data_IF_472295626399
#
_entry.id   IF_472295626399
#
_cell.length_a   1.000
_cell.length_b   1.000
_cell.length_c   1.000
_cell.angle_alpha   90.00
_cell.angle_beta   90.00
_cell.angle_gamma   90.00
#
_symmetry.space_group_name_H-M   'P 1'
#
loop_
_entity.id
_entity.type
_entity.pdbx_description
1 polymer ?
#
# COMPACT_ATOMS: atom_id res chain seq x y z
N UNK A 1 -14.77 -12.60 9.17
CA UNK A 1 -14.75 -13.73 8.35
C UNK A 1 -15.27 -14.80 6.95
N UNK A 2 -15.26 -12.83 5.93
CA UNK A 2 -16.13 -13.66 4.69
C UNK A 2 -15.08 -13.43 3.84
N UNK A 3 -14.09 -12.76 4.43
CA UNK A 3 -12.44 -12.53 3.21
C UNK A 3 -12.08 -14.10 2.62
N UNK A 4 -12.50 -15.53 3.43
CA UNK A 4 -11.55 -16.42 3.01
C UNK A 4 -12.40 -17.35 1.99
N UNK A 5 -14.27 -17.40 2.53
CA UNK A 5 -15.06 -17.95 1.36
C UNK A 5 -14.50 -17.77 -0.43
N UNK A 6 -14.33 -18.88 -0.60
CA UNK A 6 -13.80 -18.93 -2.27
C UNK A 6 -12.55 -18.50 -3.36
N UNK A 7 -11.76 -18.29 -2.16
CA UNK A 7 -10.23 -18.24 -2.71
C UNK A 7 -9.41 -19.63 -2.74
N UNK A 8 -8.99 -20.09 -4.06
CA UNK A 8 -8.08 -21.63 -4.18
C UNK A 8 -6.42 -21.24 -3.52
N UNK A 9 -6.24 -21.78 -2.34
CA UNK A 9 -4.90 -22.00 -2.53
C UNK A 9 -3.91 -21.83 -3.26
N UNK A 10 -4.06 -21.93 -5.04
CA UNK A 10 -3.14 -21.81 -5.93
C UNK A 10 -2.96 -20.45 -6.13
N UNK A 11 -4.10 -19.58 -5.69
CA UNK A 11 -4.01 -17.84 -5.76
C UNK A 11 -3.04 -17.95 -4.80
N UNK A 12 -2.55 -18.55 -3.92
CA UNK A 12 -1.70 -17.28 -2.60
C UNK A 12 0.04 -17.97 -2.69
N UNK A 13 0.59 -18.39 -4.06
CA UNK A 13 1.40 -18.60 -4.24
C UNK A 13 2.74 -17.19 -3.85
N UNK A 14 2.83 -16.90 -2.81
CA UNK A 14 4.07 -16.02 -2.87
C UNK A 14 5.43 -16.12 -3.80
N UNK A 15 5.02 -15.65 -4.97
CA UNK A 15 5.83 -15.64 -5.96
C UNK A 15 6.99 -14.17 -5.27
N UNK A 16 8.18 -15.74 -5.32
CA UNK A 16 9.58 -14.71 -5.12
C UNK A 16 9.62 -13.95 -6.73
N UNK A 17 9.13 -12.63 -5.90
CA UNK A 17 9.60 -11.82 -7.51
C UNK A 17 10.68 -11.70 -7.46
N UNK A 18 10.96 -11.46 -8.69
CA UNK A 18 12.27 -11.04 -9.18
C UNK A 18 12.00 -9.66 -10.18
N UNK A 19 12.96 -8.59 -10.15
CA UNK A 19 12.63 -7.26 -10.42
C UNK A 19 13.31 -7.68 -11.65
N UNK A 20 12.51 -7.18 -12.95
CA UNK A 20 12.74 -7.33 -14.52
C UNK A 20 13.58 -5.90 -14.73
N UNK A 21 15.15 -6.05 -14.60
CA UNK A 21 15.89 -5.04 -14.37
C UNK A 21 16.25 -4.54 -16.04
N UNK A 22 15.94 -5.61 -17.06
CA UNK A 22 15.69 -4.79 -18.51
C UNK A 22 14.40 -3.93 -18.57
N UNK A 23 13.31 -4.35 -18.25
CA UNK A 23 12.40 -3.65 -18.35
C UNK A 23 12.09 -2.26 -17.65
N UNK A 24 12.81 -2.12 -16.43
CA UNK A 24 12.57 -0.75 -16.22
C UNK A 24 14.27 0.01 -16.59
N UNK A 25 14.95 -0.51 -17.23
CA UNK A 25 16.24 -0.08 -18.44
C UNK A 25 14.89 0.78 -19.22
N UNK A 26 14.33 -0.08 -20.00
CA UNK A 26 13.53 0.12 -21.40
C UNK A 26 12.78 1.19 -20.64
N UNK A 27 11.91 1.09 -19.83
CA UNK A 27 10.81 2.28 -19.38
C UNK A 27 11.54 3.49 -19.26
N UNK A 28 13.10 3.44 -18.62
CA UNK A 28 13.66 4.81 -17.96
C UNK A 28 14.35 5.43 -19.79
N UNK A 29 14.75 4.81 -20.28
CA UNK A 29 15.80 5.07 -21.96
C UNK A 29 14.51 5.69 -22.50
N UNK A 30 13.63 4.68 -22.80
CA UNK A 30 12.00 4.75 -23.88
C UNK A 30 10.91 5.08 -23.56
N UNK A 31 10.59 5.33 -22.40
CA UNK A 31 9.64 5.85 -22.27
C UNK A 31 8.24 5.17 -22.54
N UNK A 32 8.44 3.82 -22.00
CA UNK A 32 7.53 2.67 -23.06
C UNK A 32 6.82 2.27 -21.60
N UNK A 33 5.24 1.83 -21.64
CA UNK A 33 4.69 1.61 -20.49
C UNK A 33 4.56 -0.16 -21.51
N UNK A 34 4.60 -1.16 -20.30
CA UNK A 34 3.79 -2.14 -20.99
C UNK A 34 3.72 -3.33 -19.51
N UNK A 35 3.27 -3.99 -19.73
CA UNK A 35 2.12 -5.17 -19.07
C UNK A 35 2.99 -6.51 -19.53
N UNK A 36 3.74 -7.35 -18.39
CA UNK A 36 4.04 -8.72 -18.56
C UNK A 36 3.99 -9.21 -17.31
N UNK A 37 3.71 -10.64 -17.76
CA UNK A 37 3.25 -11.46 -16.49
C UNK A 37 2.41 -11.14 -15.21
N UNK A 38 1.52 -9.97 -15.86
CA UNK A 38 0.26 -9.76 -14.76
C UNK A 38 0.91 -8.63 -14.02
N UNK A 39 2.33 -7.94 -14.73
CA UNK A 39 3.36 -6.74 -13.68
C UNK A 39 3.13 -5.74 -14.90
N UNK A 40 2.96 -4.28 -14.24
CA UNK A 40 2.45 -3.42 -14.76
C UNK A 40 3.94 -2.48 -14.67
N UNK A 41 4.99 -2.18 -16.05
CA UNK A 41 5.93 -1.00 -15.51
C UNK A 41 5.42 0.58 -16.22
N UNK A 42 5.42 1.05 -15.76
CA UNK A 42 5.04 2.85 -16.66
C UNK A 42 5.25 3.54 -16.00
N UNK A 43 5.58 5.10 -16.30
CA UNK A 43 5.65 6.09 -15.54
C UNK A 43 4.27 6.56 -14.69
N UNK A 44 3.44 6.30 -15.16
CA UNK A 44 2.78 7.20 -14.74
C UNK A 44 1.22 5.95 -14.55
N UNK A 45 -0.06 6.21 -13.85
CA UNK A 45 -0.90 5.74 -14.19
C UNK A 45 -2.23 6.16 -15.32
N UNK A 46 -1.78 5.18 -16.87
CA UNK A 46 -2.16 5.46 -17.88
C UNK A 46 -3.64 4.44 -17.79
N UNK A 47 -4.54 5.14 -17.90
CA UNK A 47 -5.79 4.38 -17.96
C UNK A 47 -5.86 3.39 -18.90
N UNK A 48 -5.00 2.91 -19.53
CA UNK A 48 -4.67 1.61 -20.81
C UNK A 48 -5.11 0.15 -20.13
N UNK A 49 -3.99 0.29 -19.04
CA UNK A 49 -4.30 -0.90 -18.24
C UNK A 49 -5.25 -1.48 -17.84
N UNK A 50 -6.21 -3.10 -18.28
CA UNK A 50 -6.61 -3.58 -17.17
C UNK A 50 -6.44 -3.83 -16.36
N UNK A 51 -6.62 -3.43 -15.09
CA UNK A 51 -6.05 -3.53 -13.69
C UNK A 51 -6.24 -4.64 -13.23
N UNK A 52 -7.34 -5.75 -13.76
CA UNK A 52 -7.40 -7.18 -13.34
C UNK A 52 -5.70 -8.20 -12.63
N UNK A 53 -6.57 -8.57 -12.15
CA UNK A 53 -5.71 -9.85 -11.31
C UNK A 53 -3.85 -9.59 -11.69
N UNK A 54 -3.88 -8.12 -11.51
CA UNK A 54 -2.09 -8.14 -11.44
C UNK A 54 -1.35 -8.28 -10.19
N UNK A 55 -0.21 -9.07 -10.02
CA UNK A 55 1.36 -9.29 -9.21
C UNK A 55 1.76 -7.90 -8.60
N UNK A 56 2.08 -7.22 -9.98
CA UNK A 56 2.58 -6.36 -9.64
C UNK A 56 2.76 -5.09 -10.24
N UNK A 57 2.87 -3.63 -9.52
CA UNK A 57 2.77 -2.43 -10.25
C UNK A 57 4.12 -1.94 -9.78
N UNK A 58 5.06 -1.41 -11.28
CA UNK A 58 5.96 -0.25 -10.95
C UNK A 58 5.87 0.80 -11.95
N UNK A 59 5.29 2.31 -10.93
CA UNK A 59 5.17 3.14 -11.20
C UNK A 59 6.34 4.43 -10.99
N UNK A 60 7.19 4.37 -11.83
CA UNK A 60 8.59 5.27 -11.64
C UNK A 60 8.22 6.83 -11.33
N UNK A 61 7.50 7.35 -12.12
CA UNK A 61 7.37 8.40 -11.97
C UNK A 61 5.94 9.73 -11.47
N UNK A 62 4.76 8.46 -11.19
CA UNK A 62 3.80 8.78 -10.55
C UNK A 62 4.04 9.67 -9.06
N UNK A 63 3.41 10.56 -8.90
CA UNK A 63 3.37 11.18 -7.40
C UNK A 63 2.01 10.77 -7.03
N UNK A 64 1.13 10.46 -7.05
CA UNK A 64 -0.22 9.99 -6.29
C UNK A 64 -0.97 9.04 -7.07
N UNK A 65 -1.22 8.21 -6.38
CA UNK A 65 -2.83 7.52 -6.68
C UNK A 65 -3.81 7.79 -6.06
N UNK A 66 -4.45 7.72 -7.43
CA UNK A 66 -5.73 8.11 -7.26
C UNK A 66 -7.27 7.47 -6.56
N UNK A 67 -8.22 7.38 -6.05
CA UNK A 67 -8.53 7.01 -5.95
C UNK A 67 -9.40 6.15 -6.25
N UNK A 68 -9.70 4.74 -5.55
CA UNK A 68 -9.77 3.67 -6.08
C UNK A 68 -9.07 2.74 -7.07
N UNK A 69 -7.55 3.54 -7.05
CA UNK A 69 -6.51 2.76 -8.38
C UNK A 69 -6.72 1.22 -8.10
N UNK A 70 -6.51 0.93 -7.08
CA UNK A 70 -6.05 -0.86 -6.50
C UNK A 70 -7.21 -1.37 -5.65
N UNK A 71 -7.95 -0.80 -5.21
CA UNK A 71 -9.61 -1.19 -4.68
C UNK A 71 -9.61 -2.57 -5.34
N UNK A 72 -9.51 -3.20 -4.62
CA UNK A 72 -9.86 -4.64 -4.16
C UNK A 72 -9.01 -5.33 -5.34
N UNK A 73 -7.74 -5.28 -5.70
CA UNK A 73 -6.62 -5.81 -6.09
C UNK A 73 -6.07 -7.03 -5.34
N UNK A 74 -6.68 -8.23 -5.23
CA UNK A 74 -6.49 -8.67 -4.71
C UNK A 74 -5.02 -9.86 -4.39
N UNK A 75 -5.06 -9.70 -6.35
CA UNK A 75 -3.55 -10.80 -6.41
C UNK A 75 -1.95 -9.72 -6.44
N UNK A 76 -2.47 -8.21 -6.20
CA UNK A 76 -1.25 -7.41 -6.10
C UNK A 76 -0.30 -7.67 -5.25
N UNK A 77 0.66 -8.03 -5.48
CA UNK A 77 1.67 -8.53 -4.32
C UNK A 77 2.49 -7.36 -3.89
N UNK A 78 3.32 -6.26 -5.01
CA UNK A 78 4.12 -5.79 -4.60
C UNK A 78 3.75 -4.45 -5.76
N UNK A 79 3.61 -3.30 -4.79
CA UNK A 79 3.61 -1.77 -5.56
C UNK A 79 4.72 -1.49 -5.14
N UNK A 80 5.52 -0.80 -6.27
CA UNK A 80 7.11 -0.01 -6.59
C UNK A 80 6.26 1.34 -6.78
N UNK A 81 6.54 2.29 -6.39
CA UNK A 81 6.17 3.90 -6.74
C UNK A 81 6.92 4.78 -5.88
N UNK A 82 8.23 4.77 -6.32
CA UNK A 82 9.30 5.58 -5.47
C UNK A 82 8.91 7.08 -4.95
N UNK A 83 8.27 7.78 -6.20
CA UNK A 83 7.86 9.10 -5.74
C UNK A 83 6.40 9.87 -5.51
N UNK A 84 5.66 8.78 -5.49
CA UNK A 84 4.32 8.75 -4.66
C UNK A 84 4.45 9.91 -3.69
N UNK A 85 3.53 10.91 -3.22
CA UNK A 85 3.69 11.65 -2.24
C UNK A 85 2.31 11.36 -1.73
N UNK A 86 1.01 11.03 -2.22
CA UNK A 86 -0.13 10.79 -1.76
C UNK A 86 -0.88 9.72 -2.22
N UNK A 87 -1.33 8.48 -1.46
CA UNK A 87 -2.33 7.89 -1.84
C UNK A 87 -3.59 8.83 -1.46
N UNK A 88 -4.29 8.48 -2.18
CA UNK A 88 -6.21 8.97 -2.32
C UNK A 88 -7.00 7.84 -1.45
N UNK A 89 -8.31 8.84 -1.78
CA UNK A 89 -9.30 7.72 -0.84
C UNK A 89 -9.43 6.31 -1.36
N UNK A 90 -9.19 5.56 -0.62
CA UNK A 90 -9.32 3.97 -1.10
C UNK A 90 -8.71 3.35 -2.38
N UNK A 91 -7.14 4.39 -2.27
CA UNK A 91 -6.11 3.83 -3.36
C UNK A 91 -5.66 2.86 -3.54
N UNK A 92 -5.15 2.06 -2.40
CA UNK A 92 -4.63 0.92 -2.13
C UNK A 92 -5.55 -0.04 -1.44
N UNK A 93 -6.73 0.28 -0.99
CA UNK A 93 -7.80 -0.55 -0.69
C UNK A 93 -8.39 -2.15 -0.78
N UNK A 94 -8.46 -2.85 0.09
CA UNK A 94 -8.37 -4.38 0.13
C UNK A 94 -7.80 -5.31 -0.84
N UNK A 95 -6.48 -4.73 -0.92
CA UNK A 95 -5.12 -5.08 -1.65
C UNK A 95 -4.66 -6.54 -0.95
N UNK A 96 -5.56 -7.36 -0.53
CA UNK A 96 -5.24 -8.38 0.76
C UNK A 96 -4.18 -9.64 0.74
N UNK A 97 -3.48 -9.20 -1.05
CA UNK A 97 -2.10 -10.14 -1.19
C UNK A 97 -0.90 -9.07 -1.02
N UNK A 98 -0.99 -8.33 -0.93
CA UNK A 98 -0.10 -7.02 -1.28
C UNK A 98 1.05 -7.12 0.35
N UNK A 99 2.20 -7.95 0.09
CA UNK A 99 3.29 -7.78 0.59
C UNK A 99 4.30 -6.62 0.91
N UNK A 100 4.38 -6.21 -0.21
CA UNK A 100 5.11 -4.84 -0.27
C UNK A 100 4.66 -3.50 -0.45
N UNK A 101 5.07 -2.86 -0.36
CA UNK A 101 4.57 -1.65 -0.80
C UNK A 101 5.33 -0.07 -0.44
N UNK A 102 6.27 0.00 -1.46
CA UNK A 102 7.64 0.95 -1.80
C UNK A 102 7.27 2.39 -2.39
N UNK A 103 7.24 3.27 -1.54
CA UNK A 103 7.10 5.03 -1.70
C UNK A 103 8.10 5.16 -0.82
N UNK A 104 9.46 6.52 -1.21
CA UNK A 104 9.88 6.90 -0.58
C UNK A 104 9.67 8.32 -0.18
N UNK A 105 8.89 8.82 -0.90
CA UNK A 105 8.18 10.15 -0.81
C UNK A 105 6.91 10.43 -0.24
N UNK A 106 6.43 9.14 0.30
CA UNK A 106 4.53 9.37 0.72
C UNK A 106 4.54 10.11 2.23
N UNK A 107 3.78 11.39 1.70
CA UNK A 107 3.12 12.06 3.07
C UNK A 107 1.90 12.29 3.60
N UNK A 108 1.12 11.69 2.55
CA UNK A 108 -0.30 11.34 2.85
C UNK A 108 -0.77 10.41 2.26
N UNK A 109 -1.46 9.48 3.57
CA UNK A 109 -2.42 8.32 3.77
C UNK A 109 -3.78 8.99 3.72
N UNK A 110 -4.93 8.90 2.50
CA UNK A 110 -6.28 9.87 2.69
C UNK A 110 -7.06 8.62 2.99
N UNK A 111 -8.67 8.87 3.29
CA UNK A 111 -9.37 7.95 4.16
C UNK A 111 -9.34 6.34 3.03
N UNK A 112 -8.80 5.68 4.54
CA UNK A 112 -9.05 3.95 3.83
C UNK A 112 -7.62 3.79 2.67
N UNK A 113 -6.75 4.66 2.92
CA UNK A 113 -6.16 4.43 1.67
C UNK A 113 -4.92 3.12 1.57
N UNK A 114 -4.87 2.80 2.75
CA UNK A 114 -4.41 1.46 2.67
C UNK A 114 -5.17 0.26 3.68
N UNK A 115 -6.86 0.70 3.91
CA UNK A 115 -7.81 -0.33 4.40
C UNK A 115 -7.49 -1.79 4.21
N UNK A 116 -7.30 -2.23 5.07
CA UNK A 116 -7.49 -4.10 4.64
C UNK A 116 -6.18 -4.66 4.11
N UNK A 117 -5.46 -4.34 3.89
CA UNK A 117 -3.80 -4.76 3.18
C UNK A 117 -3.08 -5.62 3.94
N UNK A 118 -4.11 -6.69 4.38
CA UNK A 118 -3.75 -7.92 5.12
C UNK A 118 -1.91 -8.45 5.34
N UNK A 119 -1.73 -8.53 4.40
CA UNK A 119 -0.33 -9.06 4.27
C UNK A 119 0.58 -8.23 3.98
N UNK A 120 0.59 -6.40 4.37
CA UNK A 120 1.87 -5.97 4.14
C UNK A 120 2.69 -6.25 5.11
N UNK A 121 3.49 -6.61 4.80
CA UNK A 121 5.04 -6.56 6.19
C UNK A 121 6.33 -6.05 5.50
N UNK A 122 6.87 -5.41 4.12
CA UNK A 122 7.65 -4.97 3.81
C UNK A 122 6.84 -2.89 3.00
N UNK A 123 7.05 -2.32 3.97
CA UNK A 123 6.71 -0.73 3.93
C UNK A 123 8.14 0.00 4.51
N UNK A 124 8.07 1.28 3.90
CA UNK A 124 8.52 2.31 4.50
C UNK A 124 7.77 3.52 4.53
N UNK A 125 7.11 3.53 6.07
CA UNK A 125 6.38 5.03 6.28
C UNK A 125 6.85 6.12 6.84
N UNK A 126 8.06 6.88 7.11
CA UNK A 126 8.84 7.41 7.42
C UNK A 126 8.82 8.91 7.27
N UNK A 127 8.40 8.93 5.86
CA UNK A 127 7.72 10.12 4.98
C UNK A 127 6.83 10.87 5.66
N UNK A 128 5.62 9.73 5.64
CA UNK A 128 4.37 10.09 6.22
C UNK A 128 4.12 11.25 7.32
N UNK A 129 3.13 12.47 6.98
CA UNK A 129 3.01 13.22 7.45
C UNK A 129 1.39 13.67 8.08
N UNK A 130 0.49 13.12 7.43
CA UNK A 130 -0.85 12.80 7.25
C UNK A 130 -1.23 11.68 7.06
N UNK A 131 -2.27 11.27 8.08
CA UNK A 131 -3.36 10.14 8.43
C UNK A 131 -4.54 10.33 8.41
N UNK A 132 -5.50 9.91 7.66
CA UNK A 132 -6.62 9.90 7.80
C UNK A 132 -7.47 9.10 8.20
N UNK A 133 -9.00 9.21 8.22
CA UNK A 133 -9.74 8.30 8.87
C UNK A 133 -9.73 6.51 8.30
N UNK A 134 -9.15 5.54 9.27
CA UNK A 134 -8.86 4.58 8.63
C UNK A 134 -7.85 3.74 7.60
N UNK A 135 -7.56 4.80 7.91
CA UNK A 135 -5.90 5.08 6.41
C UNK A 135 -5.06 3.49 6.13
N UNK A 136 -5.02 2.96 7.45
CA UNK A 136 -4.45 1.38 8.13
C UNK A 136 -5.54 0.89 8.93
N UNK A 137 -6.90 1.04 8.49
CA UNK A 137 -7.32 0.15 9.18
C UNK A 137 -7.34 -1.48 9.18
N UNK A 138 -7.59 -2.55 9.75
CA UNK A 138 -7.50 -3.99 9.02
C UNK A 138 -6.21 -4.52 8.82
N UNK A 139 -4.92 -3.89 8.86
CA UNK A 139 -3.80 -3.80 8.11
C UNK A 139 -3.20 -5.22 9.46
N UNK A 140 -3.54 -6.20 9.44
CA UNK A 140 -3.28 -7.25 10.56
C UNK A 140 -2.02 -7.62 10.21
N UNK A 141 -0.89 -7.59 9.27
CA UNK A 141 0.56 -7.66 9.43
C UNK A 141 1.20 -6.80 9.46
N UNK A 142 1.12 -5.60 9.67
CA UNK A 142 1.75 -4.37 10.44
C UNK A 142 1.96 -4.66 11.98
N UNK A 143 3.56 -5.00 11.82
CA UNK A 143 4.23 -5.56 13.26
C UNK A 143 4.77 -4.15 13.81
N UNK A 144 5.67 -3.37 13.23
CA UNK A 144 6.35 -1.92 13.90
C UNK A 144 6.45 -1.21 12.59
N UNK A 145 5.43 0.07 13.02
CA UNK A 145 5.95 1.05 12.54
C UNK A 145 6.31 2.26 12.97
N UNK A 146 6.87 3.00 12.03
CA UNK A 146 7.49 4.27 12.35
C UNK A 146 7.23 5.66 11.71
N UNK A 147 7.11 6.63 12.46
CA UNK A 147 6.27 7.46 12.21
C UNK A 147 6.16 8.91 12.46
N UNK A 148 7.74 8.99 12.61
CA UNK A 148 8.66 10.35 12.72
C UNK A 148 7.84 11.71 12.53
N UNK A 149 7.53 11.92 11.71
CA UNK A 149 7.00 12.95 11.40
C UNK A 149 5.18 13.30 11.16
N UNK A 150 4.77 12.15 11.84
CA UNK A 150 2.83 11.97 11.70
C UNK A 150 2.69 13.44 13.70
N UNK A 151 1.96 14.22 13.29
CA UNK A 151 1.75 15.31 14.78
C UNK A 151 0.44 14.75 15.01
N UNK A 152 -0.72 14.16 14.12
CA UNK A 152 -2.05 13.89 14.55
C UNK A 152 -2.34 12.27 14.06
N UNK A 153 -3.07 11.35 14.94
CA UNK A 153 -3.95 10.14 14.04
C UNK A 153 -5.06 10.81 14.08
N UNK A 154 -5.73 10.54 13.16
CA UNK A 154 -7.46 10.60 12.50
C UNK A 154 -7.88 9.60 13.28
N UNK A 155 -8.88 9.39 13.35
CA UNK A 155 -10.16 8.35 13.99
C UNK A 155 -9.95 7.15 13.17
N UNK A 156 -9.65 5.87 14.34
CA UNK A 156 -9.66 4.42 13.80
C UNK A 156 -8.50 4.01 12.73
N UNK A 157 -7.36 5.07 12.62
CA UNK A 157 -6.04 5.05 11.97
C UNK A 157 -5.49 3.70 11.32
N UNK A 158 -5.37 3.15 13.06
CA UNK A 158 -5.16 1.13 13.29
C UNK A 158 -5.96 0.55 13.68
N UNK A 159 -7.33 1.07 13.87
CA UNK A 159 -8.44 0.13 13.63
C UNK A 159 -8.49 -1.47 13.96
N UNK A 160 -8.64 -2.15 14.27
CA UNK A 160 -8.07 -3.80 14.62
C UNK A 160 -6.81 -4.20 13.67
N UNK A 161 -5.62 -3.37 14.12
CA UNK A 161 -4.31 -4.16 12.96
C UNK A 161 -3.55 -4.74 14.88
N UNK A 162 -4.25 -6.28 14.46
CA UNK A 162 -4.31 -7.33 15.05
C UNK A 162 -2.65 -7.80 15.54
N UNK A 163 -1.96 -7.73 14.89
CA UNK A 163 -0.44 -7.81 14.37
C UNK A 163 0.63 -7.18 14.76
N UNK A 164 -0.26 -5.88 15.41
CA UNK A 164 0.90 -4.63 15.45
C UNK A 164 1.36 -4.58 16.91
N UNK A 165 2.56 -4.50 17.03
CA UNK A 165 3.28 -4.36 18.59
C UNK A 165 3.70 -2.82 18.84
N UNK A 166 4.10 -2.24 17.82
CA UNK A 166 4.43 -0.65 18.18
C UNK A 166 4.18 0.10 17.25
N UNK A 167 4.11 1.34 17.47
CA UNK A 167 3.96 2.91 16.69
C UNK A 167 4.78 3.47 17.37
N UNK A 168 5.76 3.84 16.78
CA UNK A 168 6.84 4.98 17.18
C UNK A 168 6.52 6.23 16.49
N UNK A 169 5.96 7.03 17.26
CA UNK A 169 5.80 8.31 16.61
C UNK A 169 6.12 9.64 18.02
N UNK A 170 7.42 10.28 17.63
CA UNK A 170 7.57 10.93 18.67
C UNK A 170 7.11 12.30 18.15
N UNK A 171 6.13 12.76 17.17
CA UNK A 171 5.63 13.77 17.28
C UNK A 171 4.66 13.80 17.72
N UNK A 172 3.54 12.40 17.81
CA UNK A 172 2.07 12.73 17.94
C UNK A 172 2.00 13.31 19.88
N UNK A 173 1.20 13.88 19.39
CA UNK A 173 0.65 15.17 20.64
C UNK A 173 0.33 14.69 21.51
N UNK A 174 0.04 14.55 22.69
CA UNK A 174 -0.16 13.54 24.13
C UNK A 174 -1.67 13.71 24.52
N UNK A 175 -2.70 14.37 23.47
CA UNK A 175 -3.52 14.34 23.70
C UNK A 175 -5.00 13.61 22.73
N UNK A 176 -3.97 12.15 21.57
CA UNK A 176 -4.71 11.83 21.01
C UNK A 176 -4.47 10.25 21.26
N UNK A 177 -4.75 10.03 22.53
CA UNK A 177 -4.12 8.88 22.75
C UNK A 177 -5.50 8.00 22.88
N UNK A 178 -6.20 7.46 22.52
CA UNK A 178 -7.36 6.81 22.45
C UNK A 178 -7.63 5.63 21.87
N UNK A 179 -6.26 4.36 22.25
CA UNK A 179 -6.52 3.11 21.86
C UNK A 179 -7.69 2.53 22.73
N UNK A 180 -8.69 2.02 21.67
CA UNK A 180 -9.24 1.56 21.63
C UNK A 180 -9.25 0.10 21.68
N UNK A 181 -8.62 -0.87 23.24
CA UNK A 181 -8.14 -2.15 22.71
C UNK A 181 -9.58 -2.70 22.39
N UNK A 182 -9.86 -3.13 21.46
CA UNK A 182 -11.09 -3.63 21.12
C UNK A 182 -10.56 -5.33 21.50
N UNK A 183 -10.47 -6.13 22.74
CA UNK A 183 -10.06 -7.69 22.80
C UNK A 183 -11.00 -8.31 22.58
#
# INVERSE_FOLDING_TARGET
EISKQGRKIQQFVQTEYRLDKQRILDLIQNNISCEHNRIIYSKQLDGKFQLLNLKGVFLLSATEIPKLTFHTHDFVNIIYCPNVVKVCEDGVSECLNLVQFYSKKLETADVRAFYFCNCMVKFNFSSLKQLQRQSFSDCNSLVNINLPLVEKLSDECFYNCTGMLQIIAPKLMQNDYVFEQHT
#
